data_IF_516891773515
#
_entry.id   IF_516891773515
#
_cell.length_a   1.000
_cell.length_b   1.000
_cell.length_c   1.000
_cell.angle_alpha   90.00
_cell.angle_beta   90.00
_cell.angle_gamma   90.00
#
_symmetry.space_group_name_H-M   'P 1'
#
loop_
_entity.id
_entity.type
_entity.pdbx_description
1 polymer ?
#
# COMPACT_ATOMS: atom_id res chain seq x y z
N UNK A 1 4.37 -6.79 -6.57
CA UNK A 1 3.49 -7.77 -5.81
C UNK A 1 1.92 -7.36 -6.29
N UNK A 2 1.47 -6.91 -6.88
CA UNK A 2 0.02 -6.04 -7.26
C UNK A 2 -0.97 -6.68 -5.89
N UNK A 3 -0.80 -7.92 -5.09
CA UNK A 3 -1.96 -8.33 -4.38
C UNK A 3 -1.46 -7.27 -3.31
N UNK A 4 -0.24 -6.84 -2.67
CA UNK A 4 0.69 -6.39 -1.34
C UNK A 4 0.04 -5.01 -1.73
N UNK A 5 -0.11 -4.70 -3.07
CA UNK A 5 -0.53 -2.95 -2.77
C UNK A 5 -2.53 -2.61 -2.60
N UNK A 6 -2.71 -3.88 -3.32
CA UNK A 6 -4.68 -4.29 -3.21
C UNK A 6 -4.96 -3.54 -2.27
N UNK A 7 -4.70 -3.57 -0.51
CA UNK A 7 -6.01 -2.96 0.26
C UNK A 7 -5.54 -1.55 -0.06
N UNK A 8 -4.25 -0.68 -0.60
CA UNK A 8 -3.90 0.15 -0.67
C UNK A 8 -5.51 0.91 -1.62
N UNK A 9 -4.79 0.30 -2.69
CA UNK A 9 -5.65 1.12 -4.07
C UNK A 9 -7.28 0.69 -4.09
N UNK A 10 -7.91 -0.23 -3.52
CA UNK A 10 -9.11 -0.68 -3.16
C UNK A 10 -10.03 -0.21 -2.18
N UNK A 11 -9.27 0.31 -1.17
CA UNK A 11 -9.96 1.40 -0.12
C UNK A 11 -9.52 2.51 -0.33
N UNK A 12 -8.70 3.21 -0.70
CA UNK A 12 -8.44 4.70 -1.22
C UNK A 12 -9.04 4.68 -2.21
N UNK A 13 -9.72 4.34 -3.36
CA UNK A 13 -11.14 4.21 -4.01
C UNK A 13 -11.93 4.20 -3.93
N UNK A 14 -12.30 3.74 -2.78
CA UNK A 14 -13.80 3.14 -2.17
C UNK A 14 -14.20 4.25 -0.79
N UNK A 15 -12.64 5.13 -0.53
CA UNK A 15 -12.71 6.12 0.13
C UNK A 15 -13.47 7.88 -0.30
N UNK A 16 -12.71 8.03 -1.70
CA UNK A 16 -12.89 8.70 -2.64
C UNK A 16 -14.26 8.83 -3.26
N UNK A 17 -14.80 7.34 -4.20
CA UNK A 17 -15.93 7.00 -4.02
C UNK A 17 -17.33 7.68 -2.85
N UNK A 18 -17.25 7.14 -1.71
CA UNK A 18 -18.11 7.51 -0.71
C UNK A 18 -18.01 9.26 -0.31
N UNK A 19 -16.58 9.81 -0.79
CA UNK A 19 -16.71 11.68 -0.37
C UNK A 19 -17.47 12.14 -1.81
N UNK A 20 -17.23 11.42 -3.08
CA UNK A 20 -17.39 12.41 -4.36
C UNK A 20 -18.98 12.39 -4.42
N UNK A 21 -19.27 10.90 -3.84
CA UNK A 21 -20.70 10.99 -3.98
C UNK A 21 -21.82 11.83 -2.52
N UNK A 22 -21.13 11.82 -1.35
CA UNK A 22 -21.48 12.80 -0.24
C UNK A 22 -22.25 11.84 0.79
N UNK A 23 -21.44 10.72 0.45
CA UNK A 23 -22.01 9.78 1.98
C UNK A 23 -21.29 9.78 2.69
N UNK A 24 -19.48 10.69 2.79
CA UNK A 24 -18.99 10.79 4.02
C UNK A 24 -18.50 12.61 3.78
N UNK A 25 -18.46 13.45 4.53
CA UNK A 25 -18.09 14.48 4.96
C UNK A 25 -16.84 14.55 5.01
N UNK A 26 -15.89 15.77 4.49
CA UNK A 26 -14.34 15.91 4.72
C UNK A 26 -13.47 15.55 5.70
N UNK A 27 -14.32 15.68 7.16
CA UNK A 27 -13.30 15.22 7.79
C UNK A 27 -13.15 14.03 8.38
N UNK A 28 -14.42 13.30 8.09
CA UNK A 28 -14.68 11.80 8.12
C UNK A 28 -13.26 11.10 7.27
N UNK A 29 -13.39 11.54 5.87
CA UNK A 29 -12.63 10.89 5.17
C UNK A 29 -11.00 10.97 5.19
N UNK A 30 -10.97 12.46 5.99
CA UNK A 30 -9.16 12.84 6.55
C UNK A 30 -9.15 12.21 6.98
N UNK A 31 -9.48 12.07 8.37
CA UNK A 31 -9.44 10.73 9.36
C UNK A 31 -9.13 9.62 8.83
N UNK A 32 -10.34 8.36 8.27
CA UNK A 32 -10.30 7.17 7.82
C UNK A 32 -9.10 7.37 6.40
N UNK A 33 -8.86 8.38 5.71
CA UNK A 33 -8.00 8.00 4.61
C UNK A 33 -6.47 8.46 5.50
N UNK A 34 -6.66 8.83 6.45
CA UNK A 34 -5.01 9.10 7.09
C UNK A 34 -4.39 7.98 7.50
N UNK A 35 -5.45 7.14 8.51
CA UNK A 35 -5.21 5.75 9.12
C UNK A 35 -5.42 5.18 8.72
N UNK A 36 -5.53 5.06 7.08
CA UNK A 36 -5.37 3.78 5.96
C UNK A 36 -4.27 3.98 5.31
N UNK A 37 -3.88 5.11 5.09
CA UNK A 37 -2.37 5.34 4.42
C UNK A 37 -1.51 4.95 5.41
N UNK A 38 -1.79 5.30 6.49
CA UNK A 38 -0.08 4.96 7.19
C UNK A 38 -0.52 3.52 7.88
N UNK A 39 -1.63 2.52 7.60
CA UNK A 39 -1.76 1.11 7.37
C UNK A 39 -1.26 0.35 6.68
N UNK A 40 -1.26 1.07 5.26
CA UNK A 40 -0.59 0.51 3.95
C UNK A 40 0.81 0.89 3.79
N UNK A 41 1.69 2.07 4.47
CA UNK A 41 2.71 2.69 4.47
C UNK A 41 3.95 1.37 3.79
N UNK A 42 4.35 0.54 4.64
CA UNK A 42 4.96 -0.73 4.47
C UNK A 42 4.49 -1.55 3.75
N UNK A 43 3.53 -1.65 3.04
CA UNK A 43 3.22 -2.42 1.69
C UNK A 43 3.51 -1.64 0.33
N UNK A 44 3.19 0.10 0.49
CA UNK A 44 3.87 0.91 -0.65
C UNK A 44 5.24 0.89 -0.59
N UNK A 45 5.95 0.70 0.49
CA UNK A 45 7.35 0.81 0.55
C UNK A 45 8.23 -0.32 -0.20
N UNK A 46 7.35 -1.46 0.39
CA UNK A 46 7.80 -2.64 -0.69
C UNK A 46 7.64 -2.71 -1.58
N UNK A 47 6.42 -2.41 -2.54
CA UNK A 47 6.33 -2.40 -3.53
C UNK A 47 7.04 -1.44 -4.57
N UNK A 48 7.71 -0.20 -3.77
CA UNK A 48 8.60 1.05 -4.56
C UNK A 48 9.94 0.18 -4.62
N UNK A 49 10.29 -0.90 -3.44
CA UNK A 49 11.51 -1.15 -3.42
C UNK A 49 11.74 -2.49 -4.72
N UNK A 50 10.32 -3.13 -4.28
CA UNK A 50 10.71 -4.04 -5.66
C UNK A 50 10.80 -3.51 -6.96
N UNK A 51 10.26 -2.62 -7.01
CA UNK A 51 9.64 -1.56 -8.54
C UNK A 51 10.92 -1.73 -9.14
N UNK A 52 11.97 -1.30 -8.05
CA UNK A 52 13.56 -0.58 -8.40
C UNK A 52 14.28 -1.86 -8.36
N UNK A 53 13.69 -2.74 -8.41
CA UNK A 53 14.62 -3.65 -7.68
C UNK A 53 15.44 -4.78 -9.40
N UNK A 54 16.42 -4.83 -9.33
CA UNK A 54 17.00 -5.77 -10.52
C UNK A 54 15.92 -7.05 -11.30
N UNK A 55 15.94 -6.84 -12.65
CA UNK A 55 15.21 -8.07 -13.27
C UNK A 55 15.64 -9.71 -12.89
N UNK A 56 14.49 -10.31 -12.35
CA UNK A 56 15.63 -11.36 -11.62
C UNK A 56 15.73 -11.55 -10.27
N UNK A 57 15.22 -10.11 -9.24
CA UNK A 57 15.31 -9.87 -8.05
C UNK A 57 14.46 -11.51 -7.39
N UNK A 58 15.08 -11.53 -5.98
CA UNK A 58 14.10 -12.65 -5.52
C UNK A 58 14.58 -12.01 -4.17
N UNK A 59 13.15 -12.35 -3.12
CA UNK A 59 12.86 -12.09 -1.83
C UNK A 59 12.54 -13.56 -1.12
N UNK A 60 13.20 -12.85 0.13
CA UNK A 60 13.15 -13.82 1.12
C UNK A 60 12.84 -13.08 2.64
N UNK A 61 11.85 -14.00 3.03
CA UNK A 61 11.47 -13.03 4.51
C UNK A 61 12.07 -14.24 5.32
N UNK A 62 12.54 -13.40 6.55
CA UNK A 62 13.35 -13.21 7.48
C UNK A 62 13.06 -13.67 8.83
N UNK A 63 13.31 -14.22 9.82
CA UNK A 63 13.50 -13.19 11.35
C UNK A 63 13.59 -11.98 11.70
N UNK A 64 14.04 -11.33 10.92
CA UNK A 64 14.74 -9.77 11.06
C UNK A 64 13.92 -8.79 9.73
N UNK A 65 13.35 -9.33 9.02
CA UNK A 65 12.95 -8.29 7.96
C UNK A 65 12.97 -9.53 6.83
N UNK A 66 13.39 -8.60 5.32
CA UNK A 66 13.27 -9.34 4.36
C UNK A 66 14.31 -8.98 3.81
N UNK A 67 15.01 -10.25 2.70
CA UNK A 67 16.28 -9.87 1.99
C UNK A 67 15.65 -9.83 0.79
N UNK A 68 16.41 -8.89 -0.74
CA UNK A 68 15.99 -8.66 -1.51
C UNK A 68 17.57 -8.97 -2.43
N UNK A 69 17.68 -9.88 -3.51
CA UNK A 69 18.87 -10.72 -4.17
C UNK A 69 18.95 -10.80 -5.46
N UNK A 70 19.79 -10.48 -6.01
CA UNK A 70 19.75 -11.31 -7.18
C UNK A 70 20.80 -12.66 -7.20
N UNK A 71 20.38 -13.35 -8.17
CA UNK A 71 21.02 -15.27 -8.44
C UNK A 71 22.12 -15.23 -9.03
#
# INVERSE_FOLDING_TARGET
MIIGIMPLILITLALWGLFLIGVIHASVFILVAAFHAAGCVGDLYFEIVLMFSPIGAMVEDTATGMTIYVK
#
